data_IF_901493258190
#
_entry.id   IF_901493258190
#
_cell.length_a   1.000
_cell.length_b   1.000
_cell.length_c   1.000
_cell.angle_alpha   90.00
_cell.angle_beta   90.00
_cell.angle_gamma   90.00
#
_symmetry.space_group_name_H-M   'P 1'
#
loop_
_entity.id
_entity.type
_entity.pdbx_description
1 polymer ?
#
# COMPACT_ATOMS: atom_id res chain seq x y z
N UNK A 1 -0.12 12.94 -0.57
CA UNK A 1 1.14 12.83 -1.86
C UNK A 1 1.76 12.12 -1.27
N UNK A 2 2.80 11.24 -2.00
CA UNK A 2 2.82 10.28 -2.05
C UNK A 2 4.58 10.01 -2.88
N UNK A 3 5.71 9.52 -2.77
CA UNK A 3 6.65 9.25 -3.48
C UNK A 3 6.67 8.28 -4.13
N UNK A 4 6.75 7.64 -5.58
CA UNK A 4 7.08 6.46 -6.21
C UNK A 4 8.15 6.35 -7.05
N UNK A 5 9.08 5.28 -7.26
CA UNK A 5 9.25 5.07 -8.27
C UNK A 5 9.06 4.61 -9.95
N UNK A 6 9.04 5.01 -10.78
CA UNK A 6 8.44 4.52 -12.02
C UNK A 6 8.74 3.53 -12.55
N UNK A 7 8.76 2.02 -12.68
CA UNK A 7 9.26 1.02 -12.56
C UNK A 7 9.69 0.78 -14.30
N UNK A 8 9.08 1.70 -15.01
CA UNK A 8 9.57 1.99 -16.27
C UNK A 8 10.30 2.77 -16.76
N UNK A 9 10.14 4.16 -16.68
CA UNK A 9 11.16 4.89 -16.69
C UNK A 9 12.03 5.41 -15.86
N UNK A 10 12.14 4.91 -14.55
CA UNK A 10 12.72 5.14 -13.10
C UNK A 10 13.16 6.38 -12.66
N UNK A 11 11.73 7.36 -13.34
CA UNK A 11 11.32 8.86 -12.52
C UNK A 11 11.08 8.36 -11.52
N UNK A 12 10.91 9.42 -10.35
CA UNK A 12 10.66 9.81 -9.02
C UNK A 12 9.60 10.58 -9.04
N UNK A 13 8.16 10.41 -9.26
CA UNK A 13 7.28 11.24 -9.26
C UNK A 13 6.30 11.22 -7.94
N UNK A 14 5.90 12.62 -7.33
CA UNK A 14 5.54 13.03 -6.24
C UNK A 14 3.93 12.91 -6.63
N UNK A 15 3.14 11.89 -6.15
CA UNK A 15 1.74 11.43 -6.74
C UNK A 15 0.56 11.73 -5.64
N UNK A 16 -0.15 12.20 -5.83
CA UNK A 16 -1.65 12.30 -5.21
C UNK A 16 -2.30 11.35 -4.70
N UNK A 17 -2.82 11.16 -3.63
CA UNK A 17 -3.79 9.95 -3.56
C UNK A 17 -4.94 9.85 -4.21
N UNK A 18 -5.59 10.85 -5.27
CA UNK A 18 -6.33 11.15 -6.37
C UNK A 18 -6.30 9.95 -7.09
N UNK A 19 -4.79 9.59 -7.35
CA UNK A 19 -4.37 9.02 -8.20
C UNK A 19 -4.38 7.48 -7.78
N UNK A 20 -4.82 6.92 -6.95
CA UNK A 20 -4.94 5.76 -6.28
C UNK A 20 -6.65 5.51 -6.58
N UNK A 21 -6.23 4.12 -7.37
CA UNK A 21 -7.40 3.30 -7.91
C UNK A 21 -8.01 2.29 -6.95
N UNK A 22 -7.37 1.63 -6.34
CA UNK A 22 -7.66 0.75 -5.62
C UNK A 22 -6.83 0.63 -4.18
N UNK A 23 -7.38 0.25 -3.13
CA UNK A 23 -6.16 -0.52 -2.37
C UNK A 23 -6.54 -1.44 -1.31
N UNK A 24 -5.53 -2.49 -1.33
CA UNK A 24 -5.32 -4.10 -0.82
C UNK A 24 -4.73 -3.66 0.62
N UNK A 25 -6.21 -4.23 1.47
CA UNK A 25 -5.24 -4.38 2.71
C UNK A 25 -4.53 -5.69 3.22
N UNK A 26 -3.31 -6.53 3.18
CA UNK A 26 -2.76 -7.35 3.17
C UNK A 26 -2.60 -7.63 4.45
N UNK A 27 -2.52 -8.61 5.41
CA UNK A 27 -2.15 -8.59 7.21
C UNK A 27 -0.60 -8.01 7.12
N UNK A 28 0.57 -8.32 6.26
CA UNK A 28 1.77 -7.71 6.13
C UNK A 28 2.14 -6.42 5.76
N UNK A 29 0.75 -6.04 4.68
CA UNK A 29 1.38 -4.84 3.93
C UNK A 29 -0.02 -4.28 3.18
N UNK A 30 -0.23 -3.03 2.86
CA UNK A 30 -1.02 -2.45 1.60
C UNK A 30 -0.62 -2.64 0.45
N UNK A 31 -1.18 -2.74 -0.25
CA UNK A 31 -0.75 -2.74 -2.11
C UNK A 31 -1.73 -1.68 -2.51
N UNK A 32 -1.42 -0.42 -3.37
CA UNK A 32 -1.66 0.28 -3.98
C UNK A 32 -1.62 0.30 -5.61
N UNK A 33 -2.80 0.61 -6.00
CA UNK A 33 -2.84 0.50 -7.62
C UNK A 33 -2.92 1.48 -7.63
N UNK A 34 -1.59 2.34 -8.55
CA UNK A 34 -1.90 3.88 -8.91
C UNK A 34 -1.66 4.15 -10.09
N UNK A 35 -2.45 5.01 -10.95
CA UNK A 35 -1.59 5.91 -11.83
C UNK A 35 -0.44 6.37 -11.78
N UNK A 36 0.44 5.96 -12.92
CA UNK A 36 1.72 6.73 -12.65
C UNK A 36 1.68 7.28 -13.96
N UNK A 37 2.18 9.05 -13.12
CA UNK A 37 2.10 10.06 -14.37
C UNK A 37 3.22 9.82 -15.54
N UNK A 38 4.30 9.29 -15.27
CA UNK A 38 5.26 9.16 -16.02
C UNK A 38 4.98 8.51 -17.18
N UNK A 39 4.57 7.14 -17.26
CA UNK A 39 4.61 6.46 -18.12
C UNK A 39 2.83 5.82 -18.57
N UNK A 40 1.75 6.51 -18.13
CA UNK A 40 0.57 6.54 -17.90
C UNK A 40 -0.22 5.11 -17.99
N UNK A 41 1.36 4.01 -17.05
CA UNK A 41 0.36 3.05 -16.77
C UNK A 41 -0.32 2.71 -15.06
N UNK A 42 -0.66 1.69 -14.42
CA UNK A 42 -1.18 1.35 -12.95
C UNK A 42 -0.07 0.64 -12.89
N UNK A 43 0.48 0.37 -11.35
CA UNK A 43 1.50 0.03 -11.09
C UNK A 43 1.35 -0.10 -9.80
N UNK A 44 1.91 -1.37 -9.10
CA UNK A 44 1.15 -1.69 -7.49
C UNK A 44 2.65 -1.01 -6.41
N UNK A 45 2.06 -0.50 -5.64
CA UNK A 45 3.21 0.17 -4.88
C UNK A 45 2.51 -0.49 -2.93
N UNK A 46 3.43 -1.21 -2.46
CA UNK A 46 3.62 -1.67 -1.50
C UNK A 46 4.05 -0.91 -0.20
N UNK A 47 3.31 -0.47 0.40
CA UNK A 47 3.17 0.20 2.02
C UNK A 47 3.96 -0.66 2.97
N UNK A 48 5.31 -0.95 3.18
CA UNK A 48 5.41 -1.54 4.38
C UNK A 48 6.91 -1.43 4.83
N UNK A 49 7.17 -1.32 5.67
CA UNK A 49 9.16 -1.20 6.36
C UNK A 49 8.44 -1.59 7.74
N UNK A 50 7.13 -2.08 8.23
CA UNK A 50 7.08 -1.91 9.63
C UNK A 50 5.96 -3.00 10.36
N UNK A 51 5.83 -3.60 9.34
CA UNK A 51 4.98 -4.95 10.26
C UNK A 51 5.71 -6.18 10.63
N UNK A 52 7.23 -6.63 9.76
CA UNK A 52 8.45 -7.56 10.27
C UNK A 52 8.52 -6.97 12.32
N UNK A 53 8.64 -5.61 12.83
CA UNK A 53 8.14 -5.79 14.27
C UNK A 53 7.01 -5.87 14.96
N UNK A 54 6.01 -5.78 13.87
CA UNK A 54 4.64 -5.87 14.78
C UNK A 54 4.34 -7.37 15.06
N UNK A 55 4.48 -8.51 14.50
CA UNK A 55 4.53 -9.92 14.61
C UNK A 55 4.87 -10.38 16.03
N UNK A 56 5.28 -9.71 16.47
CA UNK A 56 5.14 -9.80 18.54
C UNK A 56 3.83 -10.18 18.76
N UNK A 57 2.73 -9.94 18.40
CA UNK A 57 1.22 -10.08 18.74
C UNK A 57 0.66 -10.68 17.56
N UNK A 58 -0.28 -11.94 17.40
CA UNK A 58 -1.16 -11.94 16.69
C UNK A 58 -2.41 -10.96 16.52
N UNK A 59 -3.11 -10.25 15.69
CA UNK A 59 -4.15 -9.70 15.42
C UNK A 59 -5.57 -10.26 16.15
N UNK A 60 -6.63 -9.88 17.00
CA UNK A 60 -7.46 -10.58 17.55
C UNK A 60 -8.59 -10.77 16.25
N UNK A 61 -9.17 -12.08 16.23
CA UNK A 61 -10.10 -12.06 15.45
C UNK A 61 -11.52 -11.66 15.17
N UNK A 62 -12.38 -11.16 14.63
CA UNK A 62 -13.55 -10.75 14.18
C UNK A 62 -14.42 -11.13 15.35
N UNK A 63 -14.62 -12.09 15.15
CA UNK A 63 -15.62 -12.87 16.34
C UNK A 63 -14.95 -12.73 17.92
N UNK A 64 -14.07 -12.29 18.76
CA UNK A 64 -13.80 -12.24 19.68
C UNK A 64 -13.46 -10.62 20.01
N UNK A 65 -14.24 -9.24 19.13
CA UNK A 65 -14.44 -8.20 18.88
C UNK A 65 -16.09 -8.00 19.33
N UNK A 66 -17.02 -8.84 19.13
CA UNK A 66 -18.28 -8.67 19.12
C UNK A 66 -18.53 -9.64 20.45
N UNK A 67 -17.49 -9.96 21.30
CA UNK A 67 -18.36 -10.43 22.57
C UNK A 67 -17.52 -9.45 23.68
N UNK A 68 -17.71 -8.65 23.54
CA UNK A 68 -16.52 -7.33 24.44
C UNK A 68 -17.62 -5.90 24.63
#
# INVERSE_FOLDING_TARGET
MFLITCPVTRTDELVSDRRIRSVDNHPAHIAMHVDCPACGSVHVYRTGRRWEAAHRSPAPQAKDLVSA
#
